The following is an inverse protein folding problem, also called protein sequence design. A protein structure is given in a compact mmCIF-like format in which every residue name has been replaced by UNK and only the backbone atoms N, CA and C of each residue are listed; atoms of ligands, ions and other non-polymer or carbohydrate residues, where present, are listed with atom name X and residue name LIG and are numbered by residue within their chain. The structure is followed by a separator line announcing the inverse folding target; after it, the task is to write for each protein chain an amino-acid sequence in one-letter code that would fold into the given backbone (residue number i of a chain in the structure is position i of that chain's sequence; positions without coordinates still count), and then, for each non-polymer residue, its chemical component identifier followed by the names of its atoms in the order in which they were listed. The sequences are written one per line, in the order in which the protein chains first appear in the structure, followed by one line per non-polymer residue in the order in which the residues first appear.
data_IF_841076154969
#
_entry.id   IF_841076154969
#
_cell.length_a   1.000
_cell.length_b   1.000
_cell.length_c   1.000
_cell.angle_alpha   90.00
_cell.angle_beta   90.00
_cell.angle_gamma   90.00
#
_symmetry.space_group_name_H-M   'P 1'
#
loop_
_entity.id
_entity.type
_entity.pdbx_description
1 polymer ?
#
# COMPACT_ATOMS: atom_id res chain seq x y z
N UNK A 1 2.00 -21.65 14.62
CA UNK A 1 0.45 -21.17 15.88
C UNK A 1 0.30 -20.20 15.00
N UNK A 2 -1.33 -20.26 15.33
CA UNK A 2 -2.50 -19.28 14.67
C UNK A 2 -2.57 -18.35 15.28
N UNK A 3 -2.49 -17.09 15.07
CA UNK A 3 -2.94 -15.87 15.96
C UNK A 3 -4.40 -16.13 16.29
N UNK A 4 -4.76 -15.52 17.48
CA UNK A 4 -6.02 -15.55 18.42
C UNK A 4 -7.05 -15.24 17.53
N UNK A 5 -8.61 -15.27 17.93
CA UNK A 5 -8.85 -14.69 17.18
C UNK A 5 -9.11 -13.42 17.30
N UNK A 6 -9.35 -13.30 18.58
CA UNK A 6 -9.88 -12.13 19.41
C UNK A 6 -8.99 -11.07 18.96
N UNK A 7 -7.45 -11.36 18.60
CA UNK A 7 -6.78 -10.64 18.45
C UNK A 7 -6.75 -9.68 16.76
N UNK A 8 -7.02 -10.83 16.23
CA UNK A 8 -8.00 -10.20 15.24
C UNK A 8 -9.24 -9.27 14.83
N UNK A 9 -9.78 -9.66 15.52
CA UNK A 9 -11.25 -8.24 16.00
C UNK A 9 -10.83 -7.14 16.68
N UNK A 10 -9.89 -7.27 17.80
CA UNK A 10 -9.42 -6.30 18.19
C UNK A 10 -8.55 -4.57 17.09
N UNK A 11 -7.92 -5.79 16.05
CA UNK A 11 -6.96 -5.09 15.16
C UNK A 11 -8.16 -4.51 14.40
N UNK A 12 -9.08 -5.21 13.87
CA UNK A 12 -9.78 -4.53 12.82
C UNK A 12 -10.93 -3.29 13.20
N UNK A 13 -10.78 -3.58 14.67
CA UNK A 13 -11.63 -2.32 15.22
C UNK A 13 -10.54 -1.00 15.19
N UNK A 14 -9.30 -1.07 15.59
CA UNK A 14 -8.43 -0.06 15.45
C UNK A 14 -7.99 0.38 13.96
N UNK A 15 -7.66 -0.61 12.95
CA UNK A 15 -7.91 -0.47 11.67
C UNK A 15 -9.23 0.81 10.95
N UNK A 16 -10.58 -0.06 11.86
CA UNK A 16 -11.65 0.84 11.39
C UNK A 16 -11.60 1.90 11.65
N UNK A 17 -11.38 2.46 12.82
CA UNK A 17 -11.40 3.63 13.58
C UNK A 17 -10.26 4.72 12.77
N UNK A 18 -8.98 3.76 12.53
CA UNK A 18 -8.07 4.78 11.57
C UNK A 18 -8.89 5.21 10.37
N UNK A 19 -9.02 4.06 9.45
CA UNK A 19 -9.83 4.91 8.20
C UNK A 19 -10.94 5.12 8.11
N UNK A 20 -11.30 5.57 9.08
CA UNK A 20 -12.64 6.63 10.01
C UNK A 20 -12.06 7.80 10.13
N UNK A 21 -11.04 8.17 10.64
CA UNK A 21 -10.33 9.13 11.50
C UNK A 21 -10.16 10.06 10.16
N UNK A 22 -9.32 8.98 9.20
CA UNK A 22 -8.80 9.74 8.25
C UNK A 22 -9.94 9.86 6.92
N UNK A 23 -11.30 9.93 6.85
CA UNK A 23 -12.63 10.01 6.52
C UNK A 23 -12.25 9.09 4.70
N UNK A 24 -11.90 7.83 5.06
CA UNK A 24 -11.72 7.30 3.76
C UNK A 24 -13.08 6.45 3.50
N UNK A 25 -13.81 6.39 5.00
CA UNK A 25 -15.29 5.91 4.69
C UNK A 25 -15.80 6.84 3.72
N UNK A 26 -15.53 7.77 3.70
CA UNK A 26 -16.56 8.47 2.63
C UNK A 26 -16.67 8.69 0.94
N UNK A 27 -14.99 7.41 0.77
CA UNK A 27 -14.37 7.85 -0.79
C UNK A 27 -14.81 5.86 -1.59
N UNK A 28 -15.25 5.32 0.15
CA UNK A 28 -15.44 3.30 -0.48
C UNK A 28 -17.12 3.23 0.06
N UNK A 29 -17.73 2.33 -0.61
CA UNK A 29 -18.77 1.33 0.16
C UNK A 29 -18.43 0.96 1.39
N UNK A 30 -19.00 0.38 1.73
CA UNK A 30 -18.82 -0.64 3.01
C UNK A 30 -18.83 -1.84 2.56
N UNK A 31 -18.89 -2.56 1.44
CA UNK A 31 -17.89 -4.04 1.04
C UNK A 31 -16.85 -3.81 0.83
N UNK A 32 -16.36 -2.60 -0.04
CA UNK A 32 -15.29 -2.13 -0.76
C UNK A 32 -14.25 -1.56 0.94
N UNK A 33 -15.23 -1.05 1.60
CA UNK A 33 -14.15 -0.28 3.11
C UNK A 33 -13.82 -1.72 3.73
N UNK A 34 -14.82 -2.95 3.77
CA UNK A 34 -14.26 -4.39 4.36
C UNK A 34 -13.28 -4.89 3.30
N UNK A 35 -13.10 -4.99 2.10
CA UNK A 35 -11.69 -5.73 1.19
C UNK A 35 -10.97 -5.08 1.66
N UNK A 36 -10.85 -3.65 1.93
CA UNK A 36 -9.61 -2.82 2.36
C UNK A 36 -9.15 -3.03 3.62
N UNK A 37 -10.34 -3.45 4.28
CA UNK A 37 -9.56 -3.58 5.99
C UNK A 37 -9.16 -4.77 5.76
N UNK A 38 -9.51 -6.28 4.77
CA UNK A 38 -9.36 -7.53 4.96
C UNK A 38 -7.47 -7.62 4.57
N UNK A 39 -7.64 -6.63 3.52
CA UNK A 39 -6.11 -6.76 2.70
C UNK A 39 -4.88 -5.91 3.99
N UNK A 40 -5.26 -4.73 4.92
CA UNK A 40 -4.30 -4.40 5.68
C UNK A 40 -4.52 -5.14 6.99
N UNK A 41 -5.56 -5.68 7.21
CA UNK A 41 -5.30 -6.62 8.54
C UNK A 41 -4.23 -8.07 7.99
N UNK A 42 -4.79 -8.16 6.58
CA UNK A 42 -3.34 -9.73 6.18
C UNK A 42 -2.03 -9.16 5.87
N UNK A 43 -2.04 -8.05 5.39
CA UNK A 43 -0.43 -7.30 5.37
C UNK A 43 -0.12 -7.52 6.97
N UNK A 44 -0.55 -7.03 7.81
CA UNK A 44 -0.24 -6.82 9.52
C UNK A 44 0.22 -8.73 9.97
N UNK A 45 -0.88 -9.40 9.96
CA UNK A 45 -0.81 -10.94 9.93
C UNK A 45 0.44 -11.26 9.33
N UNK A 46 0.55 -11.05 7.85
CA UNK A 46 1.12 -11.93 6.87
C UNK A 46 2.97 -11.65 6.75
N UNK A 47 2.78 -10.21 6.91
CA UNK A 47 3.93 -9.36 7.04
C UNK A 47 3.59 -9.15 5.10
N UNK A 48 4.69 -8.03 4.60
CA UNK A 48 4.77 -7.63 3.00
C UNK A 48 4.76 -8.71 1.83
N UNK A 49 4.90 -10.15 2.16
CA UNK A 49 4.75 -11.08 1.21
C UNK A 49 3.69 -12.19 0.98
N UNK A 50 2.69 -11.43 1.26
CA UNK A 50 1.31 -12.35 1.18
C UNK A 50 0.81 -11.97 0.13
N UNK A 51 0.32 -13.00 -0.43
CA UNK A 51 -0.41 -13.27 -2.05
C UNK A 51 -1.72 -12.81 -1.72
N UNK A 52 -2.42 -12.62 -2.53
CA UNK A 52 -3.79 -12.82 -2.58
C UNK A 52 -4.98 -14.29 -2.13
N UNK A 53 -3.90 -14.94 -2.14
CA UNK A 53 -4.38 -16.19 -1.13
C UNK A 53 -4.16 -16.45 -0.14
N UNK A 54 -3.52 -15.34 0.46
CA UNK A 54 -3.18 -15.18 2.15
C UNK A 54 -4.41 -14.59 2.33
N UNK A 55 -4.83 -13.55 1.79
CA UNK A 55 -6.04 -12.73 1.91
C UNK A 55 -7.09 -13.43 2.23
N UNK A 56 -7.53 -14.71 1.83
CA UNK A 56 -8.68 -15.30 1.83
C UNK A 56 -8.64 -16.62 2.89
N UNK A 57 -7.19 -16.40 3.63
CA UNK A 57 -6.92 -17.14 4.72
C UNK A 57 -7.59 -16.72 6.08
N UNK A 58 -7.75 -14.81 6.21
CA UNK A 58 -7.61 -13.84 6.95
C UNK A 58 -8.85 -13.92 7.13
N UNK A 59 -10.58 -13.81 5.96
CA UNK A 59 -11.29 -13.32 5.58
C UNK A 59 -12.10 -14.39 4.89
N UNK A 60 -13.56 -14.04 5.39
CA UNK A 60 -14.62 -14.97 4.86
C UNK A 60 -14.32 -14.93 3.66
N UNK A 61 -13.86 -14.45 2.87
CA UNK A 61 -13.99 -14.21 1.28
C UNK A 61 -13.09 -14.78 0.29
N UNK A 62 -13.80 -15.47 -0.48
CA UNK A 62 -12.72 -16.11 -1.50
C UNK A 62 -11.72 -15.33 -2.18
N UNK A 63 -10.56 -16.17 -2.52
CA UNK A 63 -9.26 -14.78 -3.19
C UNK A 63 -9.94 -14.17 -4.26
N UNK A 64 -10.71 -14.56 -5.23
CA UNK A 64 -11.29 -13.80 -6.06
C UNK A 64 -12.21 -13.02 -6.06
N UNK A 65 -12.32 -12.88 -4.82
CA UNK A 65 -13.66 -11.51 -4.00
C UNK A 65 -12.57 -10.18 -4.20
N UNK A 66 -11.24 -10.55 -3.38
CA UNK A 66 -10.35 -9.45 -3.33
C UNK A 66 -9.27 -9.21 -4.66
N UNK A 67 -9.47 -10.18 -5.50
CA UNK A 67 -8.52 -9.95 -6.96
C UNK A 67 -9.90 -9.11 -7.80
N UNK A 68 -11.03 -8.97 -7.82
CA UNK A 68 -12.13 -8.40 -8.19
C UNK A 68 -11.81 -6.92 -7.79
N UNK A 69 -11.89 -6.98 -6.64
CA UNK A 69 -11.64 -5.97 -5.91
C UNK A 69 -10.60 -5.03 -6.10
N UNK A 70 -9.46 -5.46 -6.59
CA UNK A 70 -8.32 -4.78 -6.60
C UNK A 70 -8.03 -4.12 -8.23
N UNK A 71 -9.01 -5.29 -8.88
CA UNK A 71 -8.72 -5.25 -10.27
C UNK A 71 -9.77 -4.59 -11.10
N UNK A 72 -11.24 -4.34 -10.71
CA UNK A 72 -12.13 -4.04 -11.00
C UNK A 72 -13.43 -3.20 -10.16
N UNK A 73 -12.91 -3.09 -9.28
CA UNK A 73 -13.92 -2.01 -7.97
C UNK A 73 -13.61 -0.64 -8.53
N UNK A 74 -15.08 -0.27 -8.68
CA UNK A 74 -15.24 1.15 -8.85
C UNK A 74 -15.24 2.09 -7.61
N UNK A 75 -13.92 2.52 -7.71
CA UNK A 75 -13.83 3.30 -6.76
C UNK A 75 -13.46 4.81 -7.00
N UNK A 76 -13.10 5.43 -6.42
CA UNK A 76 -12.47 6.86 -7.00
C UNK A 76 -11.03 6.87 -6.06
N UNK A 77 -10.49 6.36 -6.80
CA UNK A 77 -8.76 6.28 -6.45
C UNK A 77 -8.13 7.36 -6.29
N UNK A 78 -8.50 8.58 -7.24
CA UNK A 78 -7.96 9.79 -7.04
C UNK A 78 -8.61 10.42 -6.03
N UNK A 79 -9.41 10.28 -5.54
CA UNK A 79 -9.85 10.93 -4.77
C UNK A 79 -9.42 10.60 -3.29
N UNK A 80 -8.94 9.46 -3.35
CA UNK A 80 -8.76 8.77 -1.91
C UNK A 80 -7.79 9.51 -1.89
N UNK A 81 -6.59 9.07 -2.65
CA UNK A 81 -5.19 9.32 -2.74
C UNK A 81 -5.10 11.14 -2.58
N UNK A 82 -5.58 11.66 -2.85
CA UNK A 82 -5.29 13.40 -2.18
C UNK A 82 -5.99 13.26 -0.81
N UNK A 83 -7.17 13.05 -0.36
CA UNK A 83 -7.64 12.80 1.41
C UNK A 83 -6.97 12.29 1.87
N UNK A 84 -5.56 11.01 1.10
CA UNK A 84 -4.42 10.47 2.16
C UNK A 84 -3.49 11.66 2.09
N UNK A 85 -3.12 12.36 0.87
CA UNK A 85 -1.52 12.63 0.80
C UNK A 85 -2.41 14.09 1.61
N UNK A 86 -3.29 15.04 1.93
CA UNK A 86 -3.97 15.70 3.13
C UNK A 86 -3.67 15.28 3.77
N UNK A 87 -4.33 14.56 4.49
CA UNK A 87 -3.87 13.98 6.07
C UNK A 87 -2.74 13.50 6.35
N UNK A 88 -1.87 13.36 5.23
CA UNK A 88 -0.27 12.64 5.36
C UNK A 88 0.42 14.49 6.01
N UNK A 89 0.14 15.22 5.40
CA UNK A 89 0.79 16.64 5.26
C UNK A 89 0.13 16.87 6.10
N UNK A 90 -1.08 17.13 6.83
CA UNK A 90 -1.48 17.90 8.23
C UNK A 90 -1.04 17.24 9.72
N UNK A 91 -0.82 15.72 9.17
CA UNK A 91 -0.22 15.19 10.94
C UNK A 91 1.68 15.19 11.04
N UNK A 92 1.80 15.62 9.66
CA UNK A 92 3.27 16.25 9.83
C UNK A 92 3.68 17.68 10.12
N UNK A 93 2.96 18.40 9.66
CA UNK A 93 2.63 19.84 10.60
C UNK A 93 2.24 19.67 12.03
N UNK A 94 1.19 18.97 11.93
CA UNK A 94 1.14 19.29 13.74
C UNK A 94 2.40 18.52 14.60
N UNK A 95 2.81 17.66 13.97
CA UNK A 95 4.03 16.99 14.67
C UNK A 95 5.23 18.45 14.55
N UNK A 96 5.69 18.88 13.26
CA UNK A 96 6.49 19.91 13.14
C UNK A 96 6.39 21.13 14.21
N UNK A 97 4.69 21.60 14.42
CA UNK A 97 4.55 22.55 15.40
C UNK A 97 4.67 22.08 16.75
N UNK A 98 4.30 21.03 17.04
CA UNK A 98 4.26 20.45 18.66
C UNK A 98 5.73 19.96 19.35
N UNK A 99 6.37 19.71 17.95
CA UNK A 99 7.97 19.17 18.24
C UNK A 99 9.17 20.48 18.14
N UNK A 100 8.72 21.41 17.46
CA UNK A 100 9.69 22.45 16.92
C UNK A 100 10.73 21.92 15.81
N UNK A 101 10.44 20.59 15.00
CA UNK A 101 11.67 19.75 14.37
C UNK A 101 11.54 20.19 12.98
N UNK A 102 11.72 20.47 12.01
CA UNK A 102 12.13 20.49 10.72
C UNK A 102 11.17 19.10 10.07
N UNK A 103 10.82 19.43 9.13
CA UNK A 103 10.08 18.18 7.88
C UNK A 103 11.35 17.94 7.03
N UNK A 104 11.36 17.18 6.94
CA UNK A 104 12.33 16.06 5.94
C UNK A 104 11.65 15.79 4.86
N UNK A 105 11.95 15.84 3.53
CA UNK A 105 11.51 15.49 2.26
C UNK A 105 12.07 14.64 1.82
N UNK A 106 11.90 12.67 2.19
CA UNK A 106 12.60 11.82 1.64
C UNK A 106 12.15 11.07 0.30
N UNK A 107 13.05 11.33 -1.04
CA UNK A 107 13.08 10.44 -2.13
C UNK A 107 14.19 9.57 -2.00
N UNK A 108 13.17 8.07 -2.37
CA UNK A 108 14.20 7.37 -2.72
C UNK A 108 13.46 6.18 -4.26
N UNK A 109 14.08 5.68 -4.46
CA UNK A 109 13.59 4.89 -5.81
C UNK A 109 14.28 3.16 -5.54
N UNK A 110 13.07 2.62 -5.76
CA UNK A 110 13.69 1.15 -5.59
C UNK A 110 12.79 0.25 -6.90
N UNK A 111 13.20 -0.94 -7.33
CA UNK A 111 12.99 -1.92 -8.32
C UNK A 111 12.21 -2.88 -7.60
N UNK A 112 10.63 -3.09 -8.08
CA UNK A 112 9.77 -4.35 -7.79
C UNK A 112 10.73 -5.31 -8.52
N UNK A 113 11.22 -6.34 -8.60
CA UNK A 113 11.68 -6.87 -9.17
C UNK A 113 10.79 -8.21 -9.57
N UNK A 114 10.63 -8.81 -10.78
CA UNK A 114 9.54 -9.73 -11.07
C UNK A 114 10.79 -10.70 -12.21
N UNK A 115 10.19 -11.99 -12.61
CA UNK A 115 10.48 -13.06 -13.06
C UNK A 115 10.32 -12.48 -14.79
N UNK A 116 11.26 -12.00 -15.05
CA UNK A 116 10.73 -11.94 -17.01
C UNK A 116 9.96 -13.14 -17.42
N UNK A 117 8.40 -12.61 -17.98
CA UNK A 117 8.21 -13.54 -18.57
C UNK A 117 8.52 -14.18 -19.86
N UNK A 118 8.19 -15.15 -20.25
CA UNK A 118 8.77 -15.75 -21.99
C UNK A 118 8.52 -14.75 -23.11
N UNK A 119 9.11 -15.62 -23.87
CA UNK A 119 8.65 -14.48 -24.86
C UNK A 119 7.90 -14.84 -25.60
N UNK A 120 7.01 -15.94 -25.19
CA UNK A 120 5.61 -16.83 -25.97
C UNK A 120 4.91 -15.97 -25.12
N UNK A 121 4.85 -15.55 -24.36
CA UNK A 121 4.03 -14.63 -23.02
C UNK A 121 2.47 -13.59 -23.69
N UNK A 122 1.33 -14.22 -23.74
CA UNK A 122 0.40 -13.29 -24.15
C UNK A 122 -0.17 -12.05 -23.70
N UNK A 123 0.40 -12.28 -22.73
CA UNK A 123 0.41 -10.69 -21.92
C UNK A 123 1.82 -10.16 -20.88
N UNK A 124 2.92 -9.39 -21.16
CA UNK A 124 3.62 -8.95 -20.61
C UNK A 124 3.40 -8.21 -19.59
N UNK A 125 4.35 -8.20 -18.65
CA UNK A 125 3.81 -7.30 -16.74
C UNK A 125 4.06 -6.12 -17.75
N UNK A 126 3.09 -5.23 -17.40
CA UNK A 126 2.87 -3.41 -18.24
C UNK A 126 3.57 -2.86 -17.40
N UNK A 127 4.02 -2.46 -17.78
CA UNK A 127 5.04 -0.81 -17.07
C UNK A 127 6.46 -1.56 -16.87
N UNK A 128 6.36 -2.89 -16.61
CA UNK A 128 7.98 -3.60 -16.46
C UNK A 128 9.01 -3.62 -17.27
N UNK A 129 10.47 -3.21 -17.11
CA UNK A 129 11.12 -2.76 -18.04
C UNK A 129 12.50 -3.46 -17.30
N UNK A 130 13.64 -3.19 -17.79
CA UNK A 130 15.01 -3.44 -17.64
C UNK A 130 15.69 -2.13 -16.99
N UNK A 131 15.87 -2.33 -15.43
CA UNK A 131 17.12 -1.33 -14.87
C UNK A 131 18.05 -2.00 -14.48
N UNK A 132 18.96 -0.61 -14.33
CA UNK A 132 20.03 -1.02 -14.21
C UNK A 132 19.59 -0.90 -12.25
N UNK A 133 20.37 -1.70 -11.59
CA UNK A 133 20.11 -2.17 -10.43
C UNK A 133 21.67 -1.73 -9.52
N UNK A 134 21.57 -0.60 -8.67
CA UNK A 134 22.79 -0.25 -7.96
C UNK A 134 23.11 -1.29 -6.85
N UNK A 135 22.25 -1.93 -6.10
CA UNK A 135 22.10 -2.31 -5.20
C UNK A 135 22.73 -4.24 -5.68
N UNK A 136 22.01 -5.01 -6.98
CA UNK A 136 22.52 -6.42 -7.20
C UNK A 136 23.73 -5.64 -8.14
N UNK A 137 24.82 -5.07 -8.53
CA UNK A 137 25.11 -4.15 -10.02
C UNK A 137 25.31 -4.50 -11.00
N UNK A 138 23.88 -5.11 -11.60
CA UNK A 138 23.36 -6.09 -12.71
C UNK A 138 21.82 -5.58 -13.19
N UNK A 139 21.79 -5.30 -14.20
CA UNK A 139 20.44 -5.36 -14.45
C UNK A 139 19.34 -6.35 -14.04
N UNK A 140 17.79 -5.67 -13.60
CA UNK A 140 16.97 -6.19 -13.10
C UNK A 140 15.65 -6.09 -13.67
N UNK A 141 14.89 -6.52 -13.57
CA UNK A 141 13.49 -6.61 -14.93
C UNK A 141 12.63 -6.34 -13.32
N UNK A 142 11.59 -5.20 -13.23
CA UNK A 142 10.65 -4.88 -12.52
C UNK A 142 9.81 -3.87 -13.23
N UNK A 143 9.06 -3.08 -11.80
CA UNK A 143 8.62 -2.01 -11.63
C UNK A 143 9.59 -1.30 -10.85
N UNK A 144 10.06 0.20 -11.70
CA UNK A 144 11.03 1.25 -10.72
C UNK A 144 9.90 1.93 -10.09
N UNK A 145 9.86 2.14 -8.79
CA UNK A 145 8.95 2.72 -8.02
C UNK A 145 9.47 3.58 -7.47
N UNK A 146 9.05 5.46 -7.29
CA UNK A 146 9.57 6.35 -6.65
C UNK A 146 8.56 6.43 -5.17
N UNK A 147 9.39 6.29 -4.45
CA UNK A 147 8.78 6.71 -3.08
C UNK A 147 8.77 8.11 -2.58
N UNK A 148 7.98 8.87 -1.86
CA UNK A 148 7.63 10.28 -1.28
C UNK A 148 7.65 9.78 -0.10
N UNK A 149 8.25 10.37 1.04
CA UNK A 149 8.22 10.33 2.14
C UNK A 149 8.17 11.57 3.29
N UNK A 150 7.44 12.01 3.89
CA UNK A 150 7.61 13.16 5.04
C UNK A 150 8.19 12.56 6.06
N UNK A 151 9.25 13.32 6.73
CA UNK A 151 9.62 12.91 7.91
C UNK A 151 9.82 14.25 9.07
N UNK A 152 9.30 14.08 10.15
CA UNK A 152 9.13 14.55 11.54
C UNK A 152 9.67 14.36 12.59
N UNK A 153 10.78 14.69 13.81
CA UNK A 153 10.72 14.22 14.64
C UNK A 153 10.89 12.69 14.90
N UNK A 154 11.19 11.86 13.89
CA UNK A 154 10.98 10.60 13.63
C UNK A 154 9.69 9.63 13.25
N UNK A 155 8.89 10.43 13.47
CA UNK A 155 7.79 10.16 12.38
C UNK A 155 7.92 10.32 11.03
N UNK A 156 7.99 9.11 10.04
CA UNK A 156 8.13 8.65 8.85
C UNK A 156 7.17 8.81 8.04
N UNK A 157 6.10 9.23 7.12
CA UNK A 157 5.05 9.25 6.45
C UNK A 157 5.34 9.30 5.15
N UNK A 158 4.87 7.69 4.59
CA UNK A 158 4.68 7.59 2.77
C UNK A 158 3.92 8.87 2.33
N UNK A 159 4.22 9.83 1.07
CA UNK A 159 3.42 10.91 0.87
C UNK A 159 3.23 10.58 -0.72
N UNK A 160 3.90 9.70 -0.92
CA UNK A 160 3.20 9.37 -2.48
C UNK A 160 4.55 8.00 -2.98
N UNK A 161 3.66 7.34 -3.67
CA UNK A 161 4.36 6.09 -4.35
C UNK A 161 3.74 6.40 -6.28
N UNK A 162 4.80 6.85 -6.69
CA UNK A 162 4.84 7.16 -8.54
C UNK A 162 5.86 5.81 -8.79
N UNK A 163 5.06 5.11 -9.81
CA UNK A 163 5.59 4.04 -10.67
C UNK A 163 5.94 5.21 -11.70
N UNK A 164 7.52 4.45 -12.32
CA UNK A 164 8.05 5.19 -13.14
C UNK A 164 7.50 4.37 -14.49
N UNK A 165 7.39 5.21 -15.37
CA UNK A 165 7.02 4.83 -16.92
C UNK A 165 7.91 5.39 -17.36
N UNK A 166 8.35 4.88 -18.81
CA UNK A 166 9.71 5.06 -19.74
C UNK A 166 8.49 5.66 -20.96
#
# INVERSE_FOLDING_TARGET
KGVPVANIIHHSNKIYNYLKALKIHHFLSDIYLQHLMTIIVSVFLRGYRGKTVDFSITSQHHRTTVDYFLNHGKWNDSALQKALKSSIVELIYQEARSSGQPIFCIVDDTIASHIKPSSQALHPIEAAYFHQSHLKGRQDYGHQVVSVMLSCNGITLNYAVILYDK
#
